data_IF_595096312828
#
_entry.id   IF_595096312828
#
_cell.length_a   1.000
_cell.length_b   1.000
_cell.length_c   1.000
_cell.angle_alpha   90.00
_cell.angle_beta   90.00
_cell.angle_gamma   90.00
#
_symmetry.space_group_name_H-M   'P 1'
#
loop_
_entity.id
_entity.type
_entity.pdbx_description
1 polymer ?
#
# COMPACT_ATOMS: atom_id res chain seq x y z
N UNK A 1 24.89 -33.50 15.03
CA UNK A 1 24.40 -31.96 15.37
C UNK A 1 23.87 -32.10 14.16
N UNK A 2 22.56 -31.62 13.48
CA UNK A 2 21.92 -31.45 12.55
C UNK A 2 22.12 -30.21 12.21
N UNK A 3 22.35 -30.14 10.30
CA UNK A 3 23.11 -28.69 9.74
C UNK A 3 21.15 -28.43 9.11
N UNK A 4 21.14 -27.72 10.11
CA UNK A 4 19.47 -27.01 10.20
C UNK A 4 19.26 -26.35 8.54
N UNK A 5 18.99 -26.52 7.78
CA UNK A 5 19.63 -25.77 6.43
C UNK A 5 19.03 -24.40 6.58
N UNK A 6 19.93 -23.66 6.18
CA UNK A 6 20.21 -22.12 5.99
C UNK A 6 18.61 -21.51 5.67
N UNK A 7 18.86 -20.05 6.66
CA UNK A 7 17.85 -19.23 6.62
C UNK A 7 16.80 -18.89 4.88
N UNK A 8 18.14 -18.72 3.99
CA UNK A 8 17.75 -18.75 2.52
C UNK A 8 17.02 -19.78 1.97
N UNK A 9 17.41 -21.46 2.60
CA UNK A 9 16.69 -22.64 1.80
C UNK A 9 15.49 -23.19 2.66
N UNK A 10 15.29 -22.29 3.93
CA UNK A 10 14.09 -22.70 4.66
C UNK A 10 12.84 -21.49 3.67
N UNK A 11 13.33 -20.11 3.77
CA UNK A 11 12.49 -19.26 2.73
C UNK A 11 12.23 -19.87 1.36
N UNK A 12 13.43 -20.45 0.33
CA UNK A 12 12.93 -21.27 -0.42
C UNK A 12 11.87 -22.42 -0.40
N UNK A 13 11.96 -23.25 0.49
CA UNK A 13 10.81 -24.39 0.81
C UNK A 13 9.94 -23.27 0.59
N UNK A 14 9.30 -22.53 2.00
CA UNK A 14 8.27 -21.99 2.41
C UNK A 14 7.79 -21.22 1.46
N UNK A 15 8.80 -20.50 0.27
CA UNK A 15 7.69 -20.05 -0.92
C UNK A 15 7.37 -20.97 -2.06
N UNK A 16 7.78 -21.94 -2.19
CA UNK A 16 8.30 -23.31 -3.17
C UNK A 16 6.42 -23.80 -2.39
N UNK A 17 6.37 -23.73 -0.99
CA UNK A 17 4.95 -24.95 -0.62
C UNK A 17 3.63 -23.59 -0.35
N UNK A 18 4.03 -22.02 -0.45
CA UNK A 18 3.40 -21.28 -0.87
C UNK A 18 2.74 -21.05 -2.42
N UNK A 19 3.20 -21.23 -3.23
CA UNK A 19 3.03 -22.15 -4.55
C UNK A 19 2.26 -22.96 -4.58
N UNK A 20 2.40 -24.21 -3.82
CA UNK A 20 1.58 -25.09 -3.86
C UNK A 20 0.30 -24.91 -3.49
N UNK A 21 -0.20 -23.90 -2.48
CA UNK A 21 -1.92 -23.86 -2.02
C UNK A 21 -2.34 -23.21 -3.11
N UNK A 22 -3.78 -23.73 -3.36
CA UNK A 22 -4.46 -22.94 -4.71
C UNK A 22 -4.40 -21.68 -4.50
N UNK A 23 -4.86 -20.99 -5.23
CA UNK A 23 -4.86 -19.36 -5.95
C UNK A 23 -3.71 -18.79 -5.23
N UNK A 24 -2.69 -19.41 -4.61
CA UNK A 24 -1.74 -18.75 -4.28
C UNK A 24 -0.56 -18.43 -5.37
N UNK A 25 -0.03 -17.38 -5.21
CA UNK A 25 1.16 -16.53 -6.24
C UNK A 25 2.25 -16.30 -5.66
N UNK A 26 3.92 -16.77 -6.22
CA UNK A 26 4.76 -16.20 -5.44
C UNK A 26 5.15 -15.59 -6.92
N UNK A 27 5.84 -14.27 -6.47
CA UNK A 27 7.14 -13.83 -7.39
C UNK A 27 8.55 -13.37 -6.53
N UNK A 28 9.48 -13.93 -7.21
CA UNK A 28 10.68 -13.42 -6.86
C UNK A 28 11.22 -12.42 -7.68
N UNK A 29 11.85 -11.40 -7.44
CA UNK A 29 12.41 -10.07 -7.99
C UNK A 29 14.20 -10.40 -7.90
N UNK A 30 14.65 -10.39 -8.60
CA UNK A 30 16.48 -10.74 -8.63
C UNK A 30 16.84 -9.44 -9.36
N UNK A 31 17.96 -8.90 -9.00
CA UNK A 31 18.86 -7.67 -9.39
C UNK A 31 19.60 -8.44 -10.83
N UNK A 32 20.34 -8.14 -11.35
CA UNK A 32 21.16 -8.89 -12.67
C UNK A 32 22.34 -9.15 -11.66
N UNK A 33 23.10 -9.05 -10.68
CA UNK A 33 23.68 -10.33 -9.77
C UNK A 33 22.86 -11.41 -9.25
N UNK A 34 21.67 -11.79 -9.50
CA UNK A 34 21.05 -12.83 -8.99
C UNK A 34 20.70 -12.67 -7.75
N UNK A 35 20.79 -11.31 -6.87
CA UNK A 35 20.62 -11.18 -5.60
C UNK A 35 19.00 -10.85 -5.09
N UNK A 36 18.47 -11.39 -4.34
CA UNK A 36 16.57 -11.75 -4.61
C UNK A 36 16.69 -10.02 -4.04
N UNK A 37 15.73 -9.39 -4.48
CA UNK A 37 15.53 -7.74 -4.13
C UNK A 37 14.05 -7.56 -3.95
N UNK A 38 12.98 -8.78 -4.09
CA UNK A 38 12.02 -8.70 -4.05
C UNK A 38 11.16 -9.81 -3.99
N UNK A 39 9.88 -9.61 -3.07
CA UNK A 39 9.15 -10.69 -2.80
C UNK A 39 7.89 -10.40 -2.72
N UNK A 40 7.52 -11.24 -3.57
CA UNK A 40 5.97 -10.93 -4.09
C UNK A 40 4.34 -12.04 -3.58
N UNK A 41 3.73 -11.72 -2.38
CA UNK A 41 3.27 -13.27 -2.37
C UNK A 41 1.69 -12.66 -2.52
N UNK A 42 0.67 -13.45 -3.15
CA UNK A 42 -0.61 -13.25 -2.86
C UNK A 42 -2.14 -14.70 -2.98
N UNK A 43 -2.38 -14.32 -1.83
CA UNK A 43 -2.63 -16.08 -1.35
C UNK A 43 -4.23 -16.15 -2.39
N UNK A 44 -5.12 -17.05 -2.64
CA UNK A 44 -5.96 -17.14 -3.02
C UNK A 44 -7.16 -16.44 -2.21
N UNK A 45 -7.26 -16.42 -1.43
CA UNK A 45 -7.72 -15.34 0.22
C UNK A 45 -7.53 -14.15 -0.04
N UNK A 46 -6.81 -13.54 -0.79
CA UNK A 46 -6.32 -12.04 -1.17
C UNK A 46 -7.18 -11.68 -2.42
N UNK A 47 -6.66 -12.33 -3.06
CA UNK A 47 -7.45 -12.51 -4.43
C UNK A 47 -9.11 -12.20 -4.52
N UNK A 48 -9.89 -13.43 -3.56
CA UNK A 48 -10.90 -13.32 -3.17
C UNK A 48 -11.60 -11.64 -2.41
N UNK A 49 -10.83 -11.32 -1.91
CA UNK A 49 -10.74 -9.53 -0.66
C UNK A 49 -10.67 -8.97 -1.47
N UNK A 50 -9.80 -9.01 -2.49
CA UNK A 50 -9.28 -7.75 -3.88
C UNK A 50 -10.52 -7.80 -4.85
N UNK A 51 -11.08 -9.21 -5.40
CA UNK A 51 -12.37 -9.06 -6.26
C UNK A 51 -13.76 -8.47 -5.67
N UNK A 52 -14.05 -8.41 -4.20
CA UNK A 52 -14.90 -7.99 -3.57
C UNK A 52 -14.96 -6.41 -3.07
N UNK A 53 -13.62 -6.33 -2.60
CA UNK A 53 -13.65 -4.66 -2.17
C UNK A 53 -12.42 -3.99 -2.86
N UNK A 54 -11.75 -4.60 -3.94
CA UNK A 54 -10.61 -3.72 -4.49
C UNK A 54 -10.44 -2.15 -4.99
N UNK A 55 -11.94 -1.61 -5.00
CA UNK A 55 -12.13 -0.49 -5.72
C UNK A 55 -10.91 0.72 -5.23
N UNK A 56 -10.84 0.56 -4.09
CA UNK A 56 -10.10 1.31 -3.71
C UNK A 56 -8.95 0.86 -2.20
N UNK A 57 -7.81 1.45 -2.72
CA UNK A 57 -6.43 0.44 -2.26
C UNK A 57 -5.43 1.52 -1.48
N UNK A 58 -5.57 1.20 -0.24
CA UNK A 58 -4.10 1.66 0.68
C UNK A 58 -2.96 1.04 0.20
N UNK A 59 -1.76 1.94 -0.36
CA UNK A 59 -0.17 1.31 -0.33
C UNK A 59 0.60 1.67 0.94
N UNK A 60 1.08 1.25 1.74
CA UNK A 60 2.02 1.52 2.47
C UNK A 60 2.93 0.93 2.81
N UNK A 61 4.32 1.15 3.05
CA UNK A 61 5.71 0.60 3.25
C UNK A 61 5.69 1.03 4.32
N UNK A 62 5.76 -0.36 5.60
CA UNK A 62 6.48 -0.63 6.94
C UNK A 62 8.10 -0.70 6.95
N UNK A 63 9.07 -0.19 7.43
CA UNK A 63 10.24 0.21 6.78
C UNK A 63 10.82 -0.87 8.83
N UNK A 64 12.05 -0.96 8.61
CA UNK A 64 12.86 -1.95 9.76
C UNK A 64 12.31 -3.14 10.55
N UNK A 65 11.55 -3.80 9.73
CA UNK A 65 10.23 -5.10 9.75
C UNK A 65 11.73 -6.49 9.84
N UNK A 66 12.64 -6.09 9.61
CA UNK A 66 13.65 -7.47 9.60
C UNK A 66 15.24 -6.40 9.53
N UNK A 67 16.01 -7.51 9.73
CA UNK A 67 17.42 -7.52 9.66
C UNK A 67 18.66 -7.47 8.04
N UNK A 68 17.71 -7.52 7.39
CA UNK A 68 17.83 -7.97 6.02
C UNK A 68 17.73 -6.33 5.11
N UNK A 69 17.03 -5.33 5.73
CA UNK A 69 17.05 -4.20 5.06
C UNK A 69 15.39 -4.09 4.40
N UNK A 70 14.63 -5.15 3.93
CA UNK A 70 13.50 -4.67 3.02
C UNK A 70 12.53 -4.49 3.90
N UNK A 71 11.63 -3.68 2.70
CA UNK A 71 10.58 -3.13 3.44
C UNK A 71 9.61 -3.83 3.22
N UNK A 72 8.58 -4.18 4.09
CA UNK A 72 7.19 -4.55 4.58
C UNK A 72 6.32 -3.70 3.26
N UNK A 73 6.10 -4.10 1.98
CA UNK A 73 4.60 -3.79 1.81
C UNK A 73 3.17 -4.34 1.21
N UNK A 74 1.95 -3.33 1.61
CA UNK A 74 0.91 -4.19 1.23
C UNK A 74 0.39 -3.26 0.42
N UNK A 75 -0.57 -3.96 -0.04
CA UNK A 75 -1.79 -3.52 -0.80
C UNK A 75 -3.15 -3.84 0.20
N UNK A 76 -3.78 -2.83 0.60
CA UNK A 76 -5.23 -3.14 2.03
C UNK A 76 -6.00 -2.43 1.39
N UNK A 77 -7.16 -3.43 1.06
CA UNK A 77 -8.51 -2.53 1.05
C UNK A 77 -9.22 -2.29 2.10
N UNK A 78 -10.69 -1.60 2.13
CA UNK A 78 -11.44 -1.52 3.31
C UNK A 78 -12.30 -2.77 2.76
N UNK A 79 -12.62 -3.35 3.95
CA UNK A 79 -13.22 -4.72 4.19
C UNK A 79 -14.73 -4.30 5.26
N UNK A 80 -15.63 -5.33 5.46
CA UNK A 80 -16.44 -4.88 6.17
C UNK A 80 -16.33 -4.49 7.64
N UNK A 81 -15.49 -4.57 8.26
CA UNK A 81 -14.94 -4.29 9.44
C UNK A 81 -13.64 -3.63 9.47
N UNK A 82 -12.37 -3.78 9.08
CA UNK A 82 -11.17 -3.55 8.94
C UNK A 82 -10.64 -3.50 7.53
N UNK A 83 -9.58 -2.98 7.45
CA UNK A 83 -8.33 -3.28 6.56
C UNK A 83 -8.22 -4.30 6.37
N UNK A 84 -8.15 -4.97 5.36
CA UNK A 84 -7.50 -6.37 4.71
C UNK A 84 -6.46 -6.26 3.29
N UNK A 85 -5.41 -7.08 4.19
CA UNK A 85 -4.26 -7.01 3.13
C UNK A 85 -4.84 -7.96 2.16
N UNK A 86 -4.34 -7.30 0.50
CA UNK A 86 -4.90 -7.90 -0.93
C UNK A 86 -3.58 -8.29 -1.32
N UNK A 87 -2.17 -7.99 -1.20
CA UNK A 87 -1.15 -8.27 -1.49
C UNK A 87 0.03 -8.36 -0.60
N UNK A 88 0.68 -8.74 -0.35
CA UNK A 88 1.73 -8.57 0.53
C UNK A 88 3.27 -8.58 -0.33
N UNK A 89 4.33 -7.92 0.08
CA UNK A 89 5.33 -8.04 -0.77
C UNK A 89 6.88 -7.50 0.34
N UNK A 90 7.76 -7.90 0.21
CA UNK A 90 8.96 -7.65 0.58
C UNK A 90 9.97 -6.85 -0.80
N UNK A 91 10.46 -5.45 -0.29
CA UNK A 91 11.93 -4.91 -1.10
C UNK A 91 12.82 -4.66 -0.85
N UNK A 92 13.63 -4.56 -1.14
CA UNK A 92 15.00 -3.57 -0.71
C UNK A 92 14.85 -2.27 -0.94
N UNK A 93 14.24 -2.42 -1.69
CA UNK A 93 14.08 -0.61 -2.22
C UNK A 93 13.10 -0.19 -2.76
N UNK A 94 12.44 0.95 -2.77
CA UNK A 94 11.36 1.61 -3.38
C UNK A 94 11.49 2.53 -4.58
N UNK A 95 12.57 1.48 -5.63
CA UNK A 95 12.68 1.78 -6.68
C UNK A 95 11.89 1.88 -7.52
N UNK A 96 11.34 2.77 -9.12
CA UNK A 96 10.23 2.56 -9.94
C UNK A 96 10.36 1.15 -10.41
N UNK A 97 11.30 0.63 -10.79
CA UNK A 97 11.66 -0.54 -11.36
C UNK A 97 10.95 -2.14 -10.89
N UNK A 98 11.28 -1.87 -9.49
CA UNK A 98 10.93 -2.81 -8.55
C UNK A 98 9.49 -3.10 -8.26
N UNK A 99 8.75 -1.65 -7.81
CA UNK A 99 6.99 -1.46 -7.88
C UNK A 99 6.62 -1.65 -9.11
N UNK A 100 7.42 -1.06 -10.20
CA UNK A 100 6.35 -1.78 -11.72
C UNK A 100 6.57 -3.35 -11.39
N UNK A 101 7.55 -3.47 -11.26
CA UNK A 101 7.72 -5.57 -11.32
C UNK A 101 6.90 -6.02 -10.77
N UNK A 102 6.28 -5.33 -9.10
CA UNK A 102 5.26 -6.03 -8.30
C UNK A 102 3.67 -5.35 -9.06
N UNK A 103 3.81 -4.35 -9.46
CA UNK A 103 1.97 -3.61 -9.45
C UNK A 103 1.84 -4.60 -10.97
N UNK A 104 2.76 -4.94 -11.99
CA UNK A 104 2.40 -5.78 -13.14
C UNK A 104 2.16 -7.45 -12.74
N UNK A 105 2.78 -7.61 -12.00
CA UNK A 105 2.96 -8.95 -10.56
C UNK A 105 1.07 -9.15 -10.52
N UNK A 106 1.05 -8.17 -10.05
CA UNK A 106 -0.24 -8.07 -9.45
C UNK A 106 -1.81 -7.87 -10.12
N UNK A 107 -1.53 -6.88 -11.60
CA UNK A 107 -2.48 -7.10 -12.55
C UNK A 107 -2.64 -8.48 -13.60
N UNK A 108 -1.09 -8.91 -13.38
CA UNK A 108 -1.31 -10.43 -14.33
C UNK A 108 -1.98 -11.41 -13.48
N UNK A 109 -1.94 -11.36 -12.23
CA UNK A 109 -2.80 -12.09 -11.56
C UNK A 109 -3.92 -12.37 -10.74
N UNK A 110 -4.50 -10.66 -11.19
CA UNK A 110 -6.05 -10.67 -11.33
C UNK A 110 -6.72 -10.00 -12.28
N UNK A 111 -6.46 -10.25 -13.73
CA UNK A 111 -6.38 -9.92 -15.00
C UNK A 111 -7.86 -9.58 -14.98
N UNK A 112 -8.93 -9.29 -14.34
CA UNK A 112 -10.37 -9.05 -14.90
C UNK A 112 -9.90 -8.10 -13.79
N UNK A 113 -10.16 -8.27 -12.32
CA UNK A 113 -10.47 -7.03 -11.32
C UNK A 113 -9.37 -6.09 -11.21
N UNK A 114 -8.57 -6.51 -11.42
CA UNK A 114 -7.74 -4.90 -11.80
C UNK A 114 -8.08 -3.55 -12.66
N UNK A 115 -8.98 -3.87 -13.42
CA UNK A 115 -9.21 -2.69 -14.05
C UNK A 115 -10.86 -2.12 -13.18
N UNK A 116 -11.13 -2.29 -12.32
CA UNK A 116 -11.87 -1.74 -11.47
C UNK A 116 -11.63 -0.81 -10.19
N UNK A 117 -10.09 -0.71 -10.37
CA UNK A 117 -9.36 -0.09 -8.92
C UNK A 117 -9.77 1.56 -9.89
N UNK A 118 -10.17 2.21 -8.78
CA UNK A 118 -10.68 3.32 -8.73
C UNK A 118 -9.79 3.87 -8.45
N UNK A 119 -9.48 4.09 -7.22
CA UNK A 119 -7.98 4.80 -6.36
C UNK A 119 -6.94 3.81 -5.78
N UNK A 120 -5.64 4.81 -5.22
CA UNK A 120 -4.79 4.27 -4.76
C UNK A 120 -5.25 5.58 -3.30
N UNK A 121 -4.54 5.26 -2.15
CA UNK A 121 -4.56 6.02 -1.11
C UNK A 121 -2.68 5.67 -0.57
N UNK A 122 -1.92 6.96 -0.58
CA UNK A 122 -0.10 6.32 -0.59
C UNK A 122 0.01 7.43 0.45
N UNK A 123 1.19 7.44 1.33
CA UNK A 123 1.95 8.22 2.58
C UNK A 123 2.24 9.53 1.53
N UNK A 124 3.03 9.83 1.28
CA UNK A 124 3.96 10.46 0.84
C UNK A 124 4.96 10.48 -0.41
N UNK A 125 5.12 9.35 -1.09
CA UNK A 125 5.96 8.92 -2.02
C UNK A 125 5.91 9.64 -3.28
N UNK A 126 7.08 10.20 -3.59
CA UNK A 126 6.56 10.83 -4.94
C UNK A 126 6.79 9.51 -6.29
N UNK A 127 7.72 8.65 -5.65
CA UNK A 127 7.71 7.74 -6.73
C UNK A 127 6.75 6.58 -6.97
N UNK A 128 6.38 6.15 -5.90
CA UNK A 128 4.84 5.32 -5.79
C UNK A 128 3.72 5.99 -6.75
N UNK A 129 3.52 7.33 -6.19
CA UNK A 129 3.04 7.91 -7.29
C UNK A 129 3.45 8.24 -8.72
N UNK A 130 4.16 8.01 -8.75
CA UNK A 130 4.58 8.43 -10.72
C UNK A 130 4.75 6.93 -11.11
N UNK A 131 4.95 6.10 -10.16
CA UNK A 131 4.74 4.75 -10.80
C UNK A 131 2.95 4.34 -10.41
N UNK A 132 2.70 4.04 -9.53
CA UNK A 132 1.01 4.49 -9.78
C UNK A 132 0.28 4.51 -11.13
N UNK A 133 0.67 6.58 -11.10
CA UNK A 133 0.43 6.70 -12.55
C UNK A 133 0.73 5.70 -13.94
N UNK A 134 1.66 5.54 -13.95
CA UNK A 134 1.73 4.53 -15.09
C UNK A 134 1.09 3.28 -14.90
N UNK A 135 1.45 2.35 -14.02
CA UNK A 135 0.88 1.47 -13.98
C UNK A 135 -0.84 0.93 -14.39
N UNK A 136 -1.57 1.87 -13.15
CA UNK A 136 -3.12 1.83 -12.99
C UNK A 136 -3.55 3.47 -13.78
N UNK A 137 -3.54 3.83 -15.23
CA UNK A 137 -3.80 5.33 -15.55
C UNK A 137 -5.09 5.44 -15.16
N UNK A 138 -6.08 4.93 -15.26
CA UNK A 138 -7.29 5.10 -14.95
C UNK A 138 -7.72 5.41 -13.46
N UNK A 139 -7.02 5.07 -12.51
CA UNK A 139 -7.13 4.76 -11.37
C UNK A 139 -6.36 6.84 -10.84
N UNK A 140 -7.13 7.21 -9.80
CA UNK A 140 -6.69 8.41 -8.82
C UNK A 140 -5.79 7.90 -7.86
N UNK A 141 -4.37 8.74 -7.98
CA UNK A 141 -3.70 8.59 -6.54
C UNK A 141 -3.95 9.79 -5.90
N UNK A 142 -3.99 9.01 -4.53
CA UNK A 142 -4.37 10.30 -3.42
C UNK A 142 -3.69 10.50 -2.34
N UNK A 143 -3.58 10.90 -1.28
CA UNK A 143 -2.53 11.21 -0.45
C UNK A 143 -3.24 10.17 0.87
N UNK A 144 -2.54 10.10 2.04
CA UNK A 144 -3.28 9.48 3.00
C UNK A 144 -3.57 10.69 4.07
N UNK A 145 -5.00 10.70 4.61
CA UNK A 145 -5.26 11.54 5.13
C UNK A 145 -4.92 11.67 6.70
N UNK A 146 -4.36 10.55 7.39
CA UNK A 146 -4.03 10.27 8.53
C UNK A 146 -2.24 10.79 8.36
N UNK A 147 -1.41 10.94 7.67
CA UNK A 147 0.08 11.37 7.24
C UNK A 147 -0.39 12.87 6.83
N UNK A 148 -0.82 13.01 6.51
CA UNK A 148 -1.27 14.70 6.15
C UNK A 148 -1.82 15.38 7.12
N UNK A 149 -2.22 14.96 7.75
CA UNK A 149 -3.00 15.49 9.28
C UNK A 149 -1.92 15.37 10.16
N UNK A 150 -1.19 14.31 10.52
CA UNK A 150 -0.30 14.60 11.33
C UNK A 150 1.05 15.15 11.04
N UNK A 151 1.26 15.49 9.35
CA UNK A 151 2.41 15.85 9.27
C UNK A 151 2.08 17.15 9.43
N UNK A 152 1.12 17.55 9.16
CA UNK A 152 0.59 19.39 9.69
C UNK A 152 0.39 19.29 11.21
N UNK A 153 -0.37 18.52 11.99
CA UNK A 153 -0.18 18.91 13.39
C UNK A 153 1.62 18.75 13.66
N UNK A 154 2.65 18.34 13.06
CA UNK A 154 4.13 18.16 13.16
C UNK A 154 4.48 19.45 13.05
N UNK A 155 4.35 20.33 11.25
CA UNK A 155 4.49 21.57 11.48
C UNK A 155 4.08 22.81 12.14
N UNK A 156 2.97 22.91 12.32
CA UNK A 156 2.07 23.56 13.30
C UNK A 156 3.20 24.04 14.38
N UNK A 157 2.93 23.01 15.01
CA UNK A 157 3.84 22.57 16.70
C UNK A 157 5.34 23.58 16.42
N UNK A 158 6.14 23.02 15.52
CA UNK A 158 7.46 23.45 15.24
C UNK A 158 7.55 24.75 14.58
N UNK A 159 6.86 25.02 13.94
CA UNK A 159 7.24 26.17 12.72
C UNK A 159 6.94 27.80 13.07
N UNK A 160 5.49 27.73 13.65
CA UNK A 160 4.49 28.53 13.51
C UNK A 160 4.71 29.29 14.81
N UNK A 161 5.09 29.04 16.32
CA UNK A 161 5.09 29.74 16.93
C UNK A 161 3.55 30.37 17.64
N UNK A 162 2.50 29.25 17.37
CA UNK A 162 1.12 29.57 17.42
C UNK A 162 0.68 29.16 18.87
N UNK A 163 -0.01 30.09 19.93
CA UNK A 163 -0.96 29.47 20.73
C UNK A 163 -1.73 28.32 20.82
N UNK A 164 -1.66 27.70 21.75
CA UNK A 164 -3.03 26.56 21.85
C UNK A 164 -3.79 26.50 20.87
N UNK A 165 -4.65 27.48 21.34
CA UNK A 165 -6.29 27.71 21.10
C UNK A 165 -6.11 28.34 19.33
N UNK A 166 -4.61 29.04 18.61
CA UNK A 166 -4.50 29.49 17.46
C UNK A 166 -4.14 27.50 16.55
N UNK A 167 -3.47 26.99 17.57
CA UNK A 167 -3.25 25.72 16.60
C UNK A 167 -4.16 24.36 16.48
N UNK A 168 -4.96 24.63 17.27
CA UNK A 168 -6.24 24.22 17.40
C UNK A 168 -7.40 24.48 16.19
N UNK A 169 -7.43 25.89 15.97
CA UNK A 169 -8.27 26.72 14.74
C UNK A 169 -7.45 26.32 13.63
N UNK A 170 -6.11 26.31 13.50
CA UNK A 170 -5.49 25.81 12.24
C UNK A 170 -5.56 24.16 11.94
N UNK A 171 -5.41 23.29 13.04
CA UNK A 171 -5.66 21.85 12.74
C UNK A 171 -7.11 21.13 11.95
N UNK A 172 -7.90 22.54 12.80
CA UNK A 172 -9.39 22.07 12.44
C UNK A 172 -9.67 22.05 10.95
N UNK A 173 -9.08 23.54 10.38
CA UNK A 173 -8.98 24.40 9.33
C UNK A 173 -8.51 22.99 8.19
N UNK A 174 -7.11 22.71 8.55
CA UNK A 174 -6.79 21.96 7.55
C UNK A 174 -7.27 20.32 7.30
N UNK A 175 -7.78 20.07 8.34
CA UNK A 175 -8.62 18.48 8.67
C UNK A 175 -9.36 19.11 7.64
N UNK A 176 -10.89 20.00 7.41
CA UNK A 176 -11.45 20.20 6.67
C UNK A 176 -11.16 20.16 5.58
N UNK A 177 -10.15 21.10 4.91
CA UNK A 177 -9.82 21.13 3.71
C UNK A 177 -9.26 19.56 2.95
N UNK A 178 -8.82 19.15 3.88
CA UNK A 178 -8.36 17.78 3.13
C UNK A 178 -9.43 16.77 3.38
N UNK A 179 -10.73 16.68 4.42
CA UNK A 179 -11.70 15.87 3.88
C UNK A 179 -12.45 16.55 3.14
N UNK A 180 -12.71 17.74 2.72
CA UNK A 180 -13.19 18.28 1.55
C UNK A 180 -12.33 17.70 0.24
N UNK A 181 -10.94 18.06 0.03
CA UNK A 181 -10.17 17.89 -1.34
C UNK A 181 -10.91 16.46 -1.57
N UNK A 182 -9.78 15.20 -0.60
CA UNK A 182 -10.53 13.61 -0.77
C UNK A 182 -12.01 13.37 -1.07
N UNK A 183 -13.26 13.85 -0.65
CA UNK A 183 -14.65 14.06 -0.75
C UNK A 183 -14.42 14.36 -2.13
N UNK A 184 -13.96 15.84 -2.85
CA UNK A 184 -14.77 16.03 -4.34
C UNK A 184 -14.11 15.25 -5.17
N UNK A 185 -12.03 14.28 -4.82
CA UNK A 185 -11.52 13.38 -5.75
C UNK A 185 -12.74 12.23 -5.70
N UNK A 186 -13.15 12.05 -5.02
CA UNK A 186 -14.20 10.48 -4.64
C UNK A 186 -15.56 10.70 -5.14
N UNK A 187 -16.39 11.88 -4.92
CA UNK A 187 -17.37 12.14 -6.08
C UNK A 187 -17.47 12.25 -7.39
N UNK A 188 -16.32 12.82 -7.69
CA UNK A 188 -16.02 12.53 -9.20
C UNK A 188 -16.22 11.42 -9.67
N UNK A 189 -16.52 9.95 -9.29
CA UNK A 189 -16.14 8.70 -9.80
C UNK A 189 -17.22 8.43 -9.43
N UNK A 190 -18.61 8.41 -9.79
CA UNK A 190 -19.86 8.00 -9.86
C UNK A 190 -20.89 7.86 -8.14
N UNK A 191 -21.69 7.04 -8.26
CA UNK A 191 -22.88 6.97 -7.14
C UNK A 191 -21.83 5.82 -6.08
N UNK A 192 -20.81 5.32 -6.23
CA UNK A 192 -20.16 4.84 -5.29
C UNK A 192 -19.54 5.21 -4.04
N UNK A 193 -20.53 5.57 -2.81
CA UNK A 193 -20.36 6.44 -1.64
C UNK A 193 -18.77 5.43 -1.32
N UNK A 194 -17.88 6.21 -1.51
CA UNK A 194 -16.21 5.73 -1.13
C UNK A 194 -16.68 5.99 0.97
N UNK A 195 -16.26 5.07 1.05
CA UNK A 195 -16.71 5.00 2.77
C UNK A 195 -15.53 5.86 3.49
N UNK A 196 -15.67 7.14 3.92
CA UNK A 196 -14.68 7.96 4.72
C UNK A 196 -13.81 6.67 5.70
N UNK A 197 -14.22 6.26 5.65
CA UNK A 197 -13.56 4.94 7.42
C UNK A 197 -12.37 4.63 6.24
N UNK A 198 -11.74 4.65 4.93
CA UNK A 198 -10.24 4.66 4.38
C UNK A 198 -9.31 5.37 5.59
N UNK A 199 -10.11 6.17 6.18
CA UNK A 199 -8.95 7.71 7.05
C UNK A 199 -9.08 6.70 8.34
N UNK A 200 -9.38 5.72 8.68
CA UNK A 200 -8.94 5.21 9.91
C UNK A 200 -8.23 3.60 10.11
N UNK A 201 -8.12 3.04 8.93
CA UNK A 201 -7.24 2.06 8.46
C UNK A 201 -5.90 2.06 8.34
N UNK A 202 -5.52 3.48 8.18
CA UNK A 202 -4.12 3.56 8.15
C UNK A 202 -3.46 4.38 9.47
N UNK A 203 -4.27 3.84 10.89
CA UNK A 203 -4.07 4.39 11.78
C UNK A 203 -2.54 3.38 12.20
N UNK A 204 -1.27 4.03 11.35
CA UNK A 204 0.34 3.20 11.40
C UNK A 204 0.76 4.17 11.99
#
# INVERSE_FOLDING_TARGET
MQQGSSAQERLKDLLHSLKQIEDSEVLLIQDDLGITCGVVIQTGVQKMFFEHWGENIALDFTHGTNNLGFHLGSFVVTGPTDGIPVLDFLALNERAVTMTSIFEFFKRKNPISWENVASFVIDKHFVEWSVLGKCFPKAKVLLCQFHALSYWKKLTTKRFNLKNGERDTVQRCIANMVYRYIHIMLCSTGPTCIDVRFAYLLRC
#
